data_IF_754593955169
#
_entry.id   IF_754593955169
#
_cell.length_a   1.000
_cell.length_b   1.000
_cell.length_c   1.000
_cell.angle_alpha   90.00
_cell.angle_beta   90.00
_cell.angle_gamma   90.00
#
_symmetry.space_group_name_H-M   'P 1'
#
loop_
_entity.id
_entity.type
_entity.pdbx_description
1 polymer ?
#
# COMPACT_ATOMS: atom_id res chain seq x y z
N UNK A 1 -22.52 0.48 9.78
CA UNK A 1 -21.42 1.60 9.81
C UNK A 1 -21.72 2.09 8.36
N UNK A 2 -21.99 3.77 7.94
CA UNK A 2 -21.95 3.55 6.37
C UNK A 2 -20.82 3.11 5.93
N UNK A 3 -20.71 2.64 4.57
CA UNK A 3 -19.35 3.28 3.82
C UNK A 3 -18.18 3.78 3.64
N UNK A 4 -18.97 5.41 3.01
CA UNK A 4 -18.36 6.23 3.54
C UNK A 4 -17.47 6.68 4.87
N UNK A 5 -18.00 6.44 6.16
CA UNK A 5 -17.77 5.99 7.83
C UNK A 5 -16.20 4.95 7.77
N UNK A 6 -16.72 4.08 7.34
CA UNK A 6 -15.80 2.97 7.41
C UNK A 6 -14.42 3.55 6.33
N UNK A 7 -14.26 3.97 5.23
CA UNK A 7 -13.19 4.19 4.11
C UNK A 7 -12.54 5.45 5.27
N UNK A 8 -13.02 6.31 5.76
CA UNK A 8 -12.61 7.37 6.26
C UNK A 8 -11.44 7.19 7.88
N UNK A 9 -12.17 6.32 8.08
CA UNK A 9 -11.72 5.39 9.51
C UNK A 9 -10.19 4.79 9.34
N UNK A 10 -10.51 4.06 7.85
CA UNK A 10 -9.21 3.20 7.37
C UNK A 10 -8.12 4.71 6.82
N UNK A 11 -8.50 5.32 6.18
CA UNK A 11 -7.43 6.53 6.47
C UNK A 11 -6.76 7.38 7.54
N UNK A 12 -7.62 7.19 8.82
CA UNK A 12 -7.31 7.64 9.67
C UNK A 12 -6.49 6.94 10.18
N UNK A 13 -6.39 5.53 10.30
CA UNK A 13 -5.43 4.96 10.58
C UNK A 13 -4.27 4.44 9.79
N UNK A 14 -4.02 4.55 8.89
CA UNK A 14 -2.92 4.69 7.98
C UNK A 14 -2.36 6.34 8.04
N UNK A 15 -3.04 6.93 8.77
CA UNK A 15 -2.84 8.41 9.47
C UNK A 15 -1.69 7.98 10.52
N UNK A 16 -2.12 7.61 11.32
CA UNK A 16 -1.98 6.71 12.95
C UNK A 16 -0.43 5.98 12.97
N UNK A 17 -0.32 5.51 11.42
CA UNK A 17 0.85 4.72 11.11
C UNK A 17 2.45 5.25 10.89
N UNK A 18 2.26 6.10 9.74
CA UNK A 18 3.13 7.13 9.54
C UNK A 18 2.93 8.32 10.30
N UNK A 19 2.14 8.63 11.21
CA UNK A 19 2.52 10.06 11.65
C UNK A 19 3.57 10.28 12.04
N UNK A 20 4.66 11.34 11.64
CA UNK A 20 5.76 11.52 12.36
C UNK A 20 7.12 10.97 11.38
N UNK A 21 6.72 9.86 10.47
CA UNK A 21 7.59 8.96 10.00
C UNK A 21 8.00 9.27 8.51
N UNK A 22 9.22 9.49 7.86
CA UNK A 22 9.38 9.57 6.75
C UNK A 22 8.90 7.84 6.25
N UNK A 23 8.06 8.01 4.99
CA UNK A 23 7.25 6.86 4.31
C UNK A 23 7.34 6.68 2.89
N UNK A 24 7.27 5.47 2.52
CA UNK A 24 7.17 5.66 0.48
C UNK A 24 6.06 4.63 0.59
N UNK A 25 5.02 5.01 -0.16
CA UNK A 25 4.05 4.14 -1.14
C UNK A 25 4.30 2.89 -2.30
N UNK A 26 4.49 1.53 -2.34
CA UNK A 26 4.85 0.80 -3.16
C UNK A 26 3.42 0.49 -3.65
N UNK A 27 3.40 0.82 -5.05
CA UNK A 27 2.20 -0.38 -5.76
C UNK A 27 2.24 -1.79 -6.59
N UNK A 28 2.09 -2.69 -5.89
CA UNK A 28 2.08 -4.02 -6.63
C UNK A 28 1.20 -4.40 -7.43
N UNK A 29 1.17 -5.31 -8.14
CA UNK A 29 0.20 -5.73 -9.02
C UNK A 29 0.46 -6.00 -10.65
N UNK A 30 -0.17 -6.70 -11.68
CA UNK A 30 0.37 -7.47 -12.73
C UNK A 30 -0.94 -6.02 -13.40
N UNK A 31 0.79 -5.47 -14.33
CA UNK A 31 -1.15 -4.20 -15.03
C UNK A 31 -1.76 -5.51 -16.40
N UNK A 32 -1.24 -6.46 -16.90
CA UNK A 32 -1.77 -7.16 -17.70
C UNK A 32 -3.24 -7.84 -17.57
N UNK A 33 -3.69 -7.79 -15.71
CA UNK A 33 -4.63 -8.27 -15.51
C UNK A 33 -5.54 -6.83 -15.13
N UNK A 34 -6.34 -6.75 -15.65
CA UNK A 34 -7.70 -5.69 -15.48
C UNK A 34 -7.90 -5.61 -13.93
N UNK A 35 -7.75 -6.25 -13.30
CA UNK A 35 -8.61 -6.59 -11.38
C UNK A 35 -7.11 -6.28 -11.20
N UNK A 36 -5.90 -6.30 -11.02
CA UNK A 36 -4.34 -7.18 -10.50
C UNK A 36 -3.84 -5.38 -10.68
N UNK A 37 -3.75 -4.26 -11.68
CA UNK A 37 -3.45 -3.81 -12.05
C UNK A 37 -3.15 -2.31 -10.67
N UNK A 38 -4.60 -2.32 -9.81
CA UNK A 38 -4.67 -1.17 -9.37
C UNK A 38 -3.58 -0.83 -8.14
N UNK A 39 -2.69 -1.67 -7.65
CA UNK A 39 -1.82 -0.85 -6.87
C UNK A 39 -0.25 -0.19 -8.23
N UNK A 40 -0.13 -1.14 -9.07
CA UNK A 40 0.56 -0.01 -10.15
C UNK A 40 0.11 0.87 -10.61
N UNK A 41 -1.24 1.15 -10.74
CA UNK A 41 -1.94 2.64 -11.35
C UNK A 41 -1.84 3.26 -10.68
N UNK A 42 -1.85 3.07 -9.11
CA UNK A 42 -2.40 3.81 -7.99
C UNK A 42 -1.26 4.71 -8.07
N UNK A 43 0.69 3.60 -7.90
CA UNK A 43 1.56 4.27 -7.82
C UNK A 43 2.24 5.35 -9.05
N UNK A 44 1.43 4.93 -9.90
CA UNK A 44 2.15 5.70 -11.42
C UNK A 44 1.59 7.01 -11.18
N UNK A 45 0.21 7.02 -11.04
CA UNK A 45 -0.15 8.21 -10.76
C UNK A 45 0.08 9.59 -9.57
N UNK A 46 0.54 8.47 -8.54
CA UNK A 46 0.84 9.32 -7.27
C UNK A 46 2.36 9.88 -7.44
N UNK A 47 3.20 8.86 -7.86
CA UNK A 47 4.98 9.43 -8.63
C UNK A 47 4.69 10.45 -9.48
N UNK A 48 3.78 10.80 -10.74
CA UNK A 48 3.53 11.65 -11.06
C UNK A 48 3.91 13.01 -9.98
N UNK A 49 2.99 13.03 -8.93
CA UNK A 49 2.64 14.24 -8.24
C UNK A 49 3.73 14.59 -7.19
N UNK A 50 4.03 13.12 -6.54
CA UNK A 50 4.84 13.27 -5.40
C UNK A 50 5.71 12.18 -5.41
N UNK A 51 7.31 11.81 -6.43
CA UNK A 51 8.16 11.52 -7.45
C UNK A 51 8.88 10.48 -6.08
N UNK A 52 9.13 11.71 -4.80
CA UNK A 52 9.62 10.62 -3.83
C UNK A 52 8.95 9.89 -2.71
N UNK A 53 7.61 10.09 -2.98
CA UNK A 53 6.91 9.14 -2.19
C UNK A 53 5.93 7.68 -2.75
N UNK A 54 6.09 8.10 -4.10
CA UNK A 54 5.70 6.36 -4.59
C UNK A 54 6.81 5.83 -5.43
N UNK A 55 6.31 4.20 -5.78
CA UNK A 55 7.40 3.57 -6.34
C UNK A 55 6.39 2.56 -7.36
N UNK A 56 6.46 2.16 -8.41
CA UNK A 56 5.64 1.04 -9.05
C UNK A 56 6.81 -0.02 -9.25
N UNK A 57 6.23 -0.81 -8.49
CA UNK A 57 7.14 -2.29 -7.81
C UNK A 57 6.63 -3.32 -9.04
N UNK A 58 5.40 -3.15 -10.03
CA UNK A 58 5.02 -4.35 -10.80
C UNK A 58 4.38 -5.48 -9.84
N UNK A 59 4.99 -6.44 -10.62
CA UNK A 59 4.82 -7.68 -9.95
C UNK A 59 5.89 -8.52 -9.40
N UNK A 60 7.32 -7.64 -9.30
CA UNK A 60 8.30 -8.33 -8.64
C UNK A 60 8.43 -7.51 -7.84
N UNK A 61 8.42 -7.54 -6.44
CA UNK A 61 8.75 -6.04 -5.28
C UNK A 61 9.92 -6.46 -4.53
N UNK A 62 10.21 -7.41 -4.89
CA UNK A 62 11.16 -7.68 -4.14
C UNK A 62 12.44 -6.88 -4.98
N UNK A 63 12.57 -7.13 -6.32
CA UNK A 63 13.31 -6.28 -7.18
C UNK A 63 13.84 -4.96 -6.56
N UNK A 64 13.15 -4.32 -5.36
CA UNK A 64 12.91 -2.71 -5.06
C UNK A 64 13.60 -2.95 -3.96
N UNK A 65 13.96 -3.89 -3.41
CA UNK A 65 14.07 -3.87 -1.47
C UNK A 65 15.71 -2.52 -1.53
N UNK A 66 16.72 -2.70 -2.38
CA UNK A 66 17.58 -2.10 -2.12
C UNK A 66 17.94 -0.84 -2.78
N UNK A 67 16.43 -0.34 -3.44
CA UNK A 67 16.01 1.09 -3.65
C UNK A 67 15.46 1.36 -2.24
N UNK A 68 14.47 0.72 -1.72
CA UNK A 68 13.67 1.01 -0.93
C UNK A 68 14.48 1.30 0.57
N UNK A 69 15.85 0.60 0.80
CA UNK A 69 16.59 1.15 1.63
C UNK A 69 17.07 2.18 1.65
N UNK A 70 17.83 2.32 0.43
CA UNK A 70 18.46 3.25 -0.30
C UNK A 70 17.87 4.77 0.27
N UNK A 71 16.36 4.83 0.45
CA UNK A 71 15.53 6.04 0.72
C UNK A 71 15.17 6.37 2.17
N UNK A 72 15.96 5.49 2.98
CA UNK A 72 16.28 6.08 4.18
C UNK A 72 14.84 6.15 4.94
N UNK A 73 13.47 5.71 4.63
CA UNK A 73 12.18 5.86 5.05
C UNK A 73 12.18 4.78 6.26
N UNK A 74 10.78 5.03 7.00
CA UNK A 74 10.91 4.11 8.55
C UNK A 74 9.98 3.41 7.89
N UNK A 75 8.75 3.66 7.47
CA UNK A 75 7.54 3.12 7.04
C UNK A 75 7.44 2.75 5.57
N UNK A 76 7.24 1.40 4.81
CA UNK A 76 7.00 0.90 3.55
C UNK A 76 5.01 0.83 3.73
N UNK A 77 4.32 1.43 3.17
CA UNK A 77 3.45 1.13 2.62
C UNK A 77 3.01 0.40 1.25
N UNK A 78 2.67 -0.72 1.53
CA UNK A 78 2.51 -1.69 -0.07
C UNK A 78 0.68 -1.74 -0.42
N UNK A 79 0.92 -1.38 -1.74
CA UNK A 79 -0.81 -1.63 -2.19
C UNK A 79 -1.13 -2.41 -3.21
N UNK A 80 -1.48 -3.47 -2.94
CA UNK A 80 -1.87 -4.75 -3.61
C UNK A 80 -3.58 -5.18 -4.03
N UNK A 81 -3.68 -6.03 -4.71
CA UNK A 81 -4.76 -6.56 -4.71
C UNK A 81 -4.67 -7.75 -4.08
N UNK A 82 -6.00 -7.71 -3.22
CA UNK A 82 -5.77 -9.05 -2.02
C UNK A 82 -7.51 -9.60 -1.77
N UNK A 83 -7.52 -11.23 -2.16
CA UNK A 83 -8.70 -11.53 -1.81
C UNK A 83 -8.69 -12.18 -0.40
N UNK A 84 -9.88 -11.62 0.40
CA UNK A 84 -10.21 -12.03 1.48
C UNK A 84 -11.81 -11.96 1.53
N UNK A 85 -12.35 -12.90 2.29
CA UNK A 85 -13.86 -13.10 2.63
C UNK A 85 -14.60 -12.16 3.28
N UNK A 86 -13.94 -11.25 4.41
CA UNK A 86 -14.56 -10.44 5.12
C UNK A 86 -15.37 -9.03 4.57
N UNK A 87 -16.36 -8.76 4.86
CA UNK A 87 -17.00 -7.66 4.50
C UNK A 87 -16.40 -6.07 4.14
N UNK A 88 -15.98 -5.62 3.25
CA UNK A 88 -15.47 -4.56 2.99
C UNK A 88 -14.32 -4.80 1.67
N UNK A 89 -13.99 -3.12 1.24
CA UNK A 89 -13.87 -3.03 -0.28
C UNK A 89 -11.89 -3.08 0.04
N UNK A 90 -11.76 -2.75 0.91
CA UNK A 90 -10.22 -2.45 1.32
C UNK A 90 -9.99 -3.03 2.73
N UNK A 91 -8.71 -3.27 3.30
CA UNK A 91 -8.62 -4.22 4.20
C UNK A 91 -6.55 -2.98 4.81
N UNK A 92 -6.60 -3.09 5.65
CA UNK A 92 -5.11 -2.78 6.20
C UNK A 92 -4.48 -4.08 7.14
N UNK A 93 -3.33 -4.49 6.67
CA UNK A 93 -2.85 -5.88 6.82
C UNK A 93 -1.63 -5.75 7.61
N UNK A 94 -0.91 -6.74 8.19
CA UNK A 94 0.32 -6.42 9.04
C UNK A 94 1.10 -7.48 8.05
N UNK A 95 2.64 -7.36 7.95
CA UNK A 95 3.11 -8.82 7.58
C UNK A 95 2.75 -10.20 8.46
N UNK A 96 2.40 -11.67 7.54
CA UNK A 96 1.89 -12.66 8.34
C UNK A 96 0.67 -12.47 8.51
N UNK A 97 -0.34 -11.68 8.42
CA UNK A 97 -1.80 -11.38 8.23
C UNK A 97 -2.21 -12.21 6.81
N UNK A 98 -1.29 -12.08 5.88
CA UNK A 98 -1.65 -12.13 4.40
C UNK A 98 -1.73 -14.03 4.21
N UNK A 99 -0.45 -14.83 4.91
CA UNK A 99 -0.75 -16.36 5.03
C UNK A 99 -1.73 -17.08 5.34
N UNK A 100 -2.73 -16.01 6.20
CA UNK A 100 -3.80 -16.65 6.81
C UNK A 100 -4.83 -16.33 6.02
N UNK A 101 -4.81 -15.73 4.69
CA UNK A 101 -5.95 -15.63 3.93
C UNK A 101 -6.29 -16.15 2.82
N UNK A 102 -5.17 -17.05 2.71
CA UNK A 102 -4.78 -18.10 1.42
C UNK A 102 -4.65 -17.32 0.09
N UNK A 103 -4.23 -16.47 -0.09
CA UNK A 103 -3.38 -15.65 -0.50
C UNK A 103 -2.27 -15.92 -1.66
N UNK A 104 -2.10 -16.04 -2.98
CA UNK A 104 -1.08 -16.46 -4.10
C UNK A 104 0.31 -15.85 -4.29
N UNK A 105 1.15 -16.55 -4.76
CA UNK A 105 2.68 -16.14 -4.45
C UNK A 105 3.19 -15.16 -4.00
N UNK A 106 2.40 -13.80 -4.12
CA UNK A 106 2.98 -12.53 -4.18
C UNK A 106 2.97 -12.61 -2.47
N UNK A 107 1.75 -13.03 -1.98
CA UNK A 107 1.82 -13.01 -0.30
C UNK A 107 3.31 -13.27 0.53
N UNK A 108 3.68 -14.38 -0.42
CA UNK A 108 5.09 -15.30 0.43
C UNK A 108 6.67 -13.99 0.07
N UNK A 109 6.35 -13.54 -1.37
CA UNK A 109 7.71 -12.66 -1.99
C UNK A 109 7.21 -11.04 -0.54
N UNK A 110 5.56 -10.47 -0.52
CA UNK A 110 5.59 -9.95 0.48
C UNK A 110 5.47 -10.06 2.08
N UNK A 111 5.85 -11.10 2.29
CA UNK A 111 6.53 -11.08 3.49
C UNK A 111 7.94 -10.89 4.07
N UNK A 112 7.95 -11.85 3.50
CA UNK A 112 9.94 -12.13 3.24
C UNK A 112 10.25 -10.44 2.96
N UNK A 113 9.85 -10.10 1.83
CA UNK A 113 10.00 -8.34 1.79
C UNK A 113 9.77 -7.76 3.18
N UNK A 114 8.88 -7.53 3.74
CA UNK A 114 8.74 -7.26 5.10
C UNK A 114 9.57 -7.56 6.39
N UNK A 115 9.95 -9.01 6.44
CA UNK A 115 11.03 -9.54 7.22
C UNK A 115 12.31 -8.72 6.73
N UNK A 116 12.77 -8.86 5.95
CA UNK A 116 13.79 -8.47 5.46
C UNK A 116 14.02 -6.84 5.27
N UNK A 117 13.17 -6.44 5.47
CA UNK A 117 13.09 -4.85 5.52
C UNK A 117 13.29 -4.35 7.22
N UNK A 118 12.45 -5.08 8.18
CA UNK A 118 12.50 -4.80 9.46
C UNK A 118 14.13 -4.82 9.59
N UNK A 119 15.01 -5.74 9.31
CA UNK A 119 16.24 -5.96 9.42
C UNK A 119 16.87 -4.60 9.28
N UNK A 120 16.45 -3.50 8.46
CA UNK A 120 16.99 -2.26 8.26
C UNK A 120 15.99 -1.14 9.17
N UNK A 121 15.00 -1.37 10.01
CA UNK A 121 14.30 -0.65 10.38
C UNK A 121 13.21 -0.44 9.90
N UNK A 122 12.85 -0.85 8.94
CA UNK A 122 11.98 -0.34 7.75
C UNK A 122 10.67 -1.25 8.15
N UNK A 123 9.02 -0.44 8.58
CA UNK A 123 8.29 -1.33 9.16
C UNK A 123 7.32 -1.10 7.90
N UNK A 124 6.90 -2.15 7.51
CA UNK A 124 6.07 -2.49 6.36
C UNK A 124 4.26 -2.96 6.81
N UNK A 125 3.54 -2.26 6.02
CA UNK A 125 2.12 -2.22 6.09
C UNK A 125 1.63 -2.73 4.74
N UNK A 126 0.94 -3.14 4.77
CA UNK A 126 0.11 -3.61 3.43
C UNK A 126 -1.25 -2.88 3.57
N UNK A 127 -1.90 -2.38 2.21
CA UNK A 127 -3.40 -2.25 1.82
C UNK A 127 -3.63 -3.29 0.87
N UNK A 128 -4.49 -3.92 1.09
CA UNK A 128 -5.34 -5.25 0.71
C UNK A 128 -6.67 -4.40 0.00
N UNK A 129 -6.46 -4.43 -1.48
CA UNK A 129 -8.02 -3.74 -2.18
C UNK A 129 -8.20 -4.84 -2.58
N UNK A 130 -9.83 -5.11 -2.48
CA UNK A 130 -10.54 -6.34 -2.81
C UNK A 130 -10.67 -6.46 -4.43
N UNK A 131 -10.53 -7.09 -4.83
CA UNK A 131 -10.45 -7.82 -6.39
C UNK A 131 -12.33 -7.71 -6.76
N UNK A 132 -13.00 -6.84 -6.87
CA UNK A 132 -14.87 -6.48 -7.09
C UNK A 132 -14.67 -5.35 -8.48
N UNK A 133 -15.80 -5.00 -8.78
CA UNK A 133 -15.82 -3.78 -10.26
C UNK A 133 -15.28 -2.68 -9.10
N UNK A 134 -15.57 -2.32 -7.56
CA UNK A 134 -15.32 -1.54 -7.02
C UNK A 134 -13.91 -0.86 -6.78
N UNK A 135 -13.22 -1.69 -7.10
CA UNK A 135 -11.40 -1.60 -7.07
C UNK A 135 -11.28 -0.20 -7.52
N UNK A 136 -11.66 -0.02 -8.69
CA UNK A 136 -11.21 1.13 -9.31
C UNK A 136 -11.17 2.52 -8.42
N UNK A 137 -12.65 2.69 -7.94
CA UNK A 137 -13.42 3.30 -7.16
C UNK A 137 -12.60 3.88 -5.90
N UNK A 138 -12.59 2.78 -5.21
CA UNK A 138 -11.50 2.26 -4.11
C UNK A 138 -9.78 3.05 -4.13
N UNK A 139 -9.40 2.56 -4.93
CA UNK A 139 -8.45 3.03 -5.67
C UNK A 139 -8.07 4.67 -5.90
N UNK A 140 -8.93 4.97 -5.92
CA UNK A 140 -8.94 6.62 -6.55
C UNK A 140 -9.37 7.15 -5.22
N UNK A 141 -10.33 6.64 -4.57
CA UNK A 141 -10.38 7.04 -2.82
C UNK A 141 -9.09 7.29 -2.04
N UNK A 142 -8.38 6.30 -1.71
CA UNK A 142 -7.31 5.79 -1.65
C UNK A 142 -5.88 6.46 -1.80
N UNK A 143 -5.88 6.74 -3.19
CA UNK A 143 -5.20 7.53 -3.91
C UNK A 143 -5.31 9.44 -3.21
N UNK A 144 -6.58 9.98 -3.37
CA UNK A 144 -7.02 11.02 -2.67
C UNK A 144 -6.35 11.38 -1.02
N UNK A 145 -7.00 10.19 -0.62
CA UNK A 145 -6.40 9.85 1.08
C UNK A 145 -4.91 9.73 1.26
N UNK A 146 -4.33 9.21 0.12
CA UNK A 146 -2.41 9.01 0.36
C UNK A 146 -2.13 11.40 0.32
N UNK A 147 -2.66 11.84 -0.92
CA UNK A 147 -2.72 13.13 -1.06
C UNK A 147 -2.50 14.26 0.27
N UNK A 148 -3.81 14.01 0.73
CA UNK A 148 -4.06 14.45 1.83
C UNK A 148 -2.76 14.47 3.07
N UNK A 149 -2.84 12.94 3.24
CA UNK A 149 -1.60 12.67 4.36
C UNK A 149 -0.42 13.46 4.06
N UNK A 150 0.34 13.28 2.52
CA UNK A 150 1.58 13.63 2.21
C UNK A 150 1.34 15.17 2.18
N UNK A 151 0.33 15.96 1.60
CA UNK A 151 0.31 17.37 1.73
C UNK A 151 0.03 18.13 3.43
N UNK A 152 -0.28 17.02 4.70
CA UNK A 152 -0.02 17.69 5.43
C UNK A 152 1.08 17.63 6.22
N UNK A 153 1.73 16.63 5.63
CA UNK A 153 3.15 16.55 5.98
C UNK A 153 3.79 17.90 6.08
N UNK A 154 4.02 18.11 4.95
CA UNK A 154 4.80 19.44 4.20
C UNK A 154 4.04 20.77 4.42
N UNK A 155 2.97 20.91 5.19
CA UNK A 155 2.88 21.81 5.86
C UNK A 155 3.38 22.25 7.52
N UNK A 156 3.42 21.37 8.13
CA UNK A 156 4.45 21.14 9.03
C UNK A 156 5.36 21.43 9.30
N UNK A 157 6.39 21.00 8.61
CA UNK A 157 7.61 21.34 8.32
C UNK A 157 8.29 23.29 7.75
#
# INVERSE_FOLDING_TARGET
MTPYKKFKNQISKIKSIVNGTNFLIAGVGNELKEIDRIGVELARKGEKIYPDRFIDCGVAPENYLHEIIGRKIETLIIVDVVYFENEGDMKILMPGELALQGISTHSLSLNFMAEYLANWGIKTVIIGIKPTPKNKEVGEKLLSGLYELIAAETRTS
#
